data_IF_328982326781
#
_entry.id   IF_328982326781
#
_cell.length_a   1.000
_cell.length_b   1.000
_cell.length_c   1.000
_cell.angle_alpha   90.00
_cell.angle_beta   90.00
_cell.angle_gamma   90.00
#
_symmetry.space_group_name_H-M   'P 1'
#
loop_
_entity.id
_entity.type
_entity.pdbx_description
1 polymer ?
#
# COMPACT_ATOMS: atom_id res chain seq x y z
N UNK A 1 -11.49 -44.88 -33.82
CA UNK A 1 -12.62 -45.24 -33.11
C UNK A 1 -12.43 -46.13 -32.29
N UNK A 2 -13.40 -46.06 -31.37
CA UNK A 2 -13.06 -46.37 -29.89
C UNK A 2 -13.23 -47.76 -29.42
N UNK A 3 -12.32 -47.88 -28.29
CA UNK A 3 -12.12 -49.17 -27.64
C UNK A 3 -12.79 -49.84 -26.84
N UNK A 4 -12.37 -51.33 -26.54
CA UNK A 4 -12.95 -52.54 -25.36
C UNK A 4 -12.02 -52.91 -24.97
N UNK A 5 -12.61 -52.99 -23.52
CA UNK A 5 -11.92 -53.91 -22.45
C UNK A 5 -10.64 -53.89 -21.23
N UNK A 6 -11.08 -53.86 -19.69
CA UNK A 6 -10.12 -55.25 -18.83
C UNK A 6 -10.72 -54.81 -17.56
N UNK A 7 -10.35 -56.28 -16.77
CA UNK A 7 -10.61 -57.46 -15.58
C UNK A 7 -9.20 -56.04 -14.67
N UNK A 8 -9.96 -56.99 -13.12
CA UNK A 8 -8.94 -56.70 -12.41
C UNK A 8 -7.67 -57.08 -11.70
N UNK A 9 -6.63 -56.45 -10.87
CA UNK A 9 -5.73 -57.42 -10.66
C UNK A 9 -6.00 -57.66 -8.89
N UNK A 10 -5.69 -58.94 -8.22
CA UNK A 10 -5.73 -59.66 -7.33
C UNK A 10 -4.23 -59.21 -7.25
N UNK A 11 -3.89 -59.18 -5.79
CA UNK A 11 -2.53 -59.30 -5.11
C UNK A 11 -2.88 -60.09 -3.62
N UNK A 12 -2.47 -61.14 -3.85
CA UNK A 12 -2.36 -62.53 -2.76
C UNK A 12 -1.03 -62.35 -1.94
N UNK A 13 -1.34 -62.22 -0.94
CA UNK A 13 -0.12 -62.43 0.08
C UNK A 13 -0.52 -63.14 1.27
N UNK A 14 -0.06 -64.30 1.42
CA UNK A 14 -0.84 -65.84 2.00
C UNK A 14 0.44 -65.64 3.24
N UNK A 15 0.33 -65.31 4.80
CA UNK A 15 0.37 -66.44 6.06
C UNK A 15 -0.02 -66.01 6.77
N UNK A 16 -0.50 -67.26 7.49
CA UNK A 16 -0.16 -68.16 8.12
C UNK A 16 -0.95 -67.63 9.62
N UNK A 17 -1.24 -68.08 10.70
CA UNK A 17 -1.54 -68.73 11.95
C UNK A 17 -2.94 -68.18 12.74
N UNK A 18 -3.43 -69.08 12.98
CA UNK A 18 -4.52 -69.49 13.87
C UNK A 18 -3.77 -69.43 15.27
N UNK A 19 -4.50 -69.41 16.72
CA UNK A 19 -5.75 -69.26 16.54
C UNK A 19 -5.82 -68.31 18.51
N UNK A 20 -7.31 -68.52 18.87
CA UNK A 20 -7.44 -68.89 20.30
C UNK A 20 -7.39 -67.33 21.02
N UNK A 21 -8.63 -67.15 21.75
CA UNK A 21 -8.79 -66.57 23.06
C UNK A 21 -10.12 -66.58 23.22
N UNK A 22 -10.83 -67.48 23.42
CA UNK A 22 -12.45 -67.58 24.49
C UNK A 22 -12.57 -67.16 26.01
N UNK A 23 -13.61 -65.96 25.98
CA UNK A 23 -13.76 -65.39 27.33
C UNK A 23 -15.18 -65.52 27.28
N UNK A 24 -16.39 -66.28 27.90
CA UNK A 24 -17.73 -66.24 28.37
C UNK A 24 -17.72 -65.60 29.70
N UNK A 25 -19.01 -64.87 29.44
CA UNK A 25 -19.51 -64.11 30.60
C UNK A 25 -20.70 -62.67 30.40
N UNK A 26 -21.65 -63.09 31.10
CA UNK A 26 -23.01 -62.21 31.25
C UNK A 26 -23.04 -61.56 32.50
N UNK A 27 -23.02 -60.34 32.37
CA UNK A 27 -23.95 -59.80 32.83
C UNK A 27 -24.53 -57.55 32.92
N UNK A 28 -25.32 -57.31 32.78
CA UNK A 28 -25.78 -55.99 32.53
C UNK A 28 -25.46 -55.46 33.80
N UNK A 29 -25.10 -54.01 33.60
CA UNK A 29 -25.91 -52.92 35.11
C UNK A 29 -25.79 -51.67 34.11
N UNK A 30 -26.53 -50.71 35.24
CA UNK A 30 -26.91 -49.54 34.20
C UNK A 30 -26.22 -48.24 35.18
N UNK A 31 -26.42 -47.04 34.23
CA UNK A 31 -26.19 -45.69 34.46
C UNK A 31 -24.91 -45.05 34.33
N UNK A 32 -25.20 -44.45 32.94
CA UNK A 32 -24.65 -43.00 32.86
C UNK A 32 -23.64 -42.15 33.62
N UNK A 33 -22.64 -41.57 32.24
CA UNK A 33 -21.78 -39.86 32.95
C UNK A 33 -21.61 -39.57 31.37
N UNK A 34 -21.53 -38.38 31.11
CA UNK A 34 -21.33 -37.54 29.68
C UNK A 34 -19.76 -37.25 28.97
N UNK A 35 -20.29 -37.25 28.19
CA UNK A 35 -19.11 -37.00 27.00
C UNK A 35 -18.03 -36.55 27.22
N UNK A 36 -16.79 -36.93 25.77
CA UNK A 36 -15.88 -36.08 25.36
C UNK A 36 -15.55 -36.08 24.28
N UNK A 37 -16.78 -35.97 23.37
CA UNK A 37 -16.42 -35.73 22.11
C UNK A 37 -16.93 -34.19 21.52
N UNK A 38 -16.13 -33.09 21.77
CA UNK A 38 -16.76 -31.86 21.51
C UNK A 38 -15.65 -32.07 19.83
N UNK A 39 -16.07 -32.84 18.85
CA UNK A 39 -15.76 -32.55 17.91
C UNK A 39 -16.13 -30.84 17.35
N UNK A 40 -15.41 -29.99 17.61
CA UNK A 40 -15.04 -28.70 17.71
C UNK A 40 -14.63 -28.82 15.71
N UNK A 41 -16.03 -28.17 15.07
CA UNK A 41 -15.00 -28.16 13.60
C UNK A 41 -13.52 -27.69 13.78
N UNK A 42 -12.87 -28.14 12.96
CA UNK A 42 -11.30 -27.89 12.50
C UNK A 42 -11.86 -26.88 11.50
N UNK A 43 -11.25 -25.27 11.75
CA UNK A 43 -11.23 -24.72 11.00
C UNK A 43 -9.99 -24.76 9.97
N UNK A 44 -10.14 -24.93 9.02
CA UNK A 44 -9.07 -25.32 8.38
C UNK A 44 -8.80 -23.79 7.86
N UNK A 45 -7.60 -23.32 8.48
CA UNK A 45 -6.59 -22.15 8.42
C UNK A 45 -6.36 -22.28 6.62
N UNK A 46 -7.11 -21.60 5.73
CA UNK A 46 -6.66 -21.48 4.51
C UNK A 46 -5.64 -19.97 4.53
N UNK A 47 -5.14 -19.71 5.29
CA UNK A 47 -4.09 -18.04 5.27
C UNK A 47 -2.99 -18.23 4.77
N UNK A 48 -2.50 -19.67 4.09
CA UNK A 48 -1.12 -19.83 4.05
C UNK A 48 -0.45 -18.96 2.32
N UNK A 49 -1.43 -18.57 1.60
CA UNK A 49 -1.89 -18.13 0.64
C UNK A 49 -1.81 -16.61 0.31
N UNK A 50 -1.93 -15.98 1.81
CA UNK A 50 -2.59 -14.39 1.79
C UNK A 50 -1.25 -13.45 2.04
N UNK A 51 -0.22 -14.03 2.47
CA UNK A 51 0.34 -12.84 3.65
C UNK A 51 1.76 -12.85 1.93
N UNK A 52 1.57 -13.43 0.84
CA UNK A 52 2.88 -13.34 -0.05
C UNK A 52 1.70 -12.23 -1.00
N UNK A 53 0.56 -12.07 -1.51
CA UNK A 53 0.15 -10.98 -2.01
C UNK A 53 0.35 -9.54 -1.71
N UNK A 54 0.02 -9.84 -0.06
CA UNK A 54 0.12 -8.36 0.56
C UNK A 54 1.10 -7.39 0.30
N UNK A 55 2.44 -7.74 0.37
CA UNK A 55 3.87 -7.34 0.06
C UNK A 55 4.06 -6.94 -1.18
N UNK A 56 3.81 -8.16 -2.24
CA UNK A 56 3.43 -7.69 -3.42
C UNK A 56 2.72 -6.21 -3.60
N UNK A 57 1.61 -6.09 -3.52
CA UNK A 57 0.51 -5.05 -3.18
C UNK A 57 0.72 -3.40 -2.95
N UNK A 58 1.78 -3.95 -1.59
CA UNK A 58 2.31 -2.81 -0.98
C UNK A 58 3.03 -2.25 -2.15
N UNK A 59 4.33 -2.63 -2.34
CA UNK A 59 4.84 -2.50 -3.49
C UNK A 59 4.98 -1.69 -4.69
N UNK A 60 3.87 -2.52 -5.19
CA UNK A 60 2.87 -2.04 -6.51
C UNK A 60 2.77 -0.37 -6.00
N UNK A 61 1.77 -0.23 -4.84
CA UNK A 61 1.48 0.60 -4.29
C UNK A 61 2.47 1.89 -4.34
N UNK A 62 3.94 1.59 -3.44
CA UNK A 62 4.69 2.54 -3.36
C UNK A 62 5.07 3.05 -5.04
N UNK A 63 5.26 1.88 -6.11
CA UNK A 63 5.46 2.41 -7.32
C UNK A 63 5.04 3.25 -8.46
N UNK A 64 3.72 3.06 -7.69
CA UNK A 64 2.47 3.98 -7.97
C UNK A 64 2.50 5.38 -7.38
N UNK A 65 3.04 5.10 -6.42
CA UNK A 65 2.90 6.70 -5.84
C UNK A 65 4.46 7.25 -6.21
N UNK A 66 5.75 6.99 -6.49
CA UNK A 66 6.67 7.71 -7.00
C UNK A 66 6.14 7.98 -8.65
N UNK A 67 5.54 7.63 -9.22
CA UNK A 67 4.69 7.69 -10.73
C UNK A 67 3.82 8.90 -10.70
N UNK A 68 3.41 9.10 -9.47
CA UNK A 68 2.31 9.90 -9.21
C UNK A 68 2.92 11.42 -8.99
N UNK A 69 3.72 11.24 -7.97
CA UNK A 69 5.06 12.08 -7.45
C UNK A 69 5.60 12.80 -8.41
N UNK A 70 6.10 12.10 -9.48
CA UNK A 70 6.77 12.79 -10.49
C UNK A 70 6.08 13.61 -11.41
N UNK A 71 4.34 12.67 -11.91
CA UNK A 71 3.70 13.32 -12.64
C UNK A 71 3.45 14.71 -12.31
N UNK A 72 2.92 14.98 -10.58
CA UNK A 72 2.52 16.15 -10.36
C UNK A 72 3.76 17.17 -10.21
N UNK A 73 5.14 17.00 -9.69
CA UNK A 73 6.22 17.77 -9.78
C UNK A 73 6.56 18.27 -11.01
N UNK A 74 6.52 17.56 -12.08
CA UNK A 74 6.69 17.91 -13.84
C UNK A 74 5.16 18.74 -14.45
N UNK A 75 4.38 18.29 -13.83
CA UNK A 75 2.79 19.20 -14.05
C UNK A 75 3.35 21.14 -14.07
N UNK A 76 2.40 21.25 -14.95
CA UNK A 76 2.29 23.35 -14.30
C UNK A 76 0.53 23.30 -14.50
N UNK A 77 0.07 22.37 -14.22
CA UNK A 77 -1.67 22.63 -13.92
C UNK A 77 -1.83 22.52 -12.45
N UNK A 78 -0.91 23.22 -11.22
CA UNK A 78 -1.28 22.80 -9.84
C UNK A 78 -2.56 23.63 -9.70
N UNK A 79 -2.35 24.90 -9.92
CA UNK A 79 -3.16 25.65 -9.82
C UNK A 79 -3.44 26.98 -11.35
N UNK A 80 -4.92 27.12 -11.78
CA UNK A 80 -5.30 27.26 -13.09
C UNK A 80 -6.50 28.75 -12.89
N UNK A 81 -5.59 29.90 -13.54
CA UNK A 81 -6.85 30.65 -13.89
C UNK A 81 -6.92 31.03 -15.33
N UNK A 82 -7.98 32.19 -15.59
CA UNK A 82 -8.60 32.30 -16.58
C UNK A 82 -6.45 32.49 -17.92
N UNK A 83 -6.52 31.74 -18.60
CA UNK A 83 -5.46 31.83 -19.64
C UNK A 83 -4.46 31.98 -18.83
N UNK A 84 -4.08 31.23 -17.60
CA UNK A 84 -2.81 31.57 -16.34
C UNK A 84 -2.90 30.09 -15.84
N UNK A 85 -1.69 29.64 -15.96
CA UNK A 85 -1.54 27.92 -15.47
C UNK A 85 -0.40 28.17 -14.52
N UNK A 86 -0.18 27.67 -13.07
CA UNK A 86 0.71 27.64 -12.17
C UNK A 86 1.38 26.01 -11.56
N UNK A 87 2.09 25.70 -12.07
CA UNK A 87 3.01 24.63 -11.13
C UNK A 87 3.75 25.11 -10.06
N UNK A 88 4.26 23.93 -9.46
CA UNK A 88 5.39 24.06 -8.41
C UNK A 88 6.92 24.95 -8.64
N UNK A 89 7.00 24.80 -9.46
CA UNK A 89 8.38 25.09 -10.58
C UNK A 89 8.17 26.12 -11.56
N UNK A 90 7.23 26.42 -12.31
CA UNK A 90 7.07 27.04 -13.43
C UNK A 90 5.83 27.76 -13.36
N UNK A 91 5.67 28.48 -13.88
CA UNK A 91 4.17 29.49 -14.37
C UNK A 91 4.22 29.44 -15.83
N UNK A 92 2.55 29.31 -16.88
CA UNK A 92 3.04 29.66 -17.72
C UNK A 92 2.08 30.85 -18.16
N UNK A 93 1.96 32.02 -19.73
CA UNK A 93 0.88 32.96 -19.09
C UNK A 93 0.66 32.49 -21.28
N UNK A 94 -0.95 32.00 -21.49
CA UNK A 94 -1.29 32.31 -22.54
C UNK A 94 -0.94 33.52 -23.36
N UNK A 95 -1.49 33.74 -24.80
CA UNK A 95 -1.17 34.67 -25.30
C UNK A 95 -2.35 35.54 -25.19
N UNK A 96 -3.45 35.39 -25.47
CA UNK A 96 -4.67 35.87 -25.05
C UNK A 96 -4.89 36.33 -23.94
N UNK A 97 -4.28 36.52 -22.97
CA UNK A 97 -4.10 36.83 -21.91
C UNK A 97 -5.29 38.20 -21.37
N UNK A 98 -6.18 37.95 -20.26
CA UNK A 98 -6.98 39.25 -20.08
C UNK A 98 -6.12 40.19 -18.76
N UNK A 99 -5.70 41.66 -19.02
CA UNK A 99 -4.94 42.38 -18.00
C UNK A 99 -6.12 42.47 -16.88
N UNK A 100 -5.76 42.82 -15.27
CA UNK A 100 -4.73 42.46 -14.89
C UNK A 100 -4.01 41.09 -14.97
N UNK A 101 -2.91 40.89 -14.95
CA UNK A 101 -2.43 39.37 -14.75
C UNK A 101 -2.25 39.41 -12.86
N UNK A 102 -2.61 37.83 -12.37
CA UNK A 102 -2.47 37.87 -10.81
C UNK A 102 -1.34 38.35 -10.71
N UNK A 103 -1.58 38.84 -9.27
CA UNK A 103 -0.67 39.56 -8.25
C UNK A 103 0.49 40.77 -9.14
N UNK A 104 -0.29 41.46 -9.92
CA UNK A 104 0.41 42.56 -10.63
C UNK A 104 1.79 42.39 -11.27
N UNK A 105 2.13 40.91 -12.35
CA UNK A 105 3.08 40.51 -13.07
C UNK A 105 3.02 41.51 -14.29
N UNK A 106 3.96 41.89 -14.33
CA UNK A 106 4.07 42.23 -16.13
C UNK A 106 5.00 41.87 -17.00
N UNK A 107 5.01 40.23 -17.00
CA UNK A 107 5.76 39.39 -17.72
C UNK A 107 4.85 39.21 -18.82
N UNK A 108 5.32 39.46 -20.48
CA UNK A 108 4.53 38.47 -21.57
C UNK A 108 4.56 37.15 -21.69
N UNK A 109 3.84 36.93 -22.45
CA UNK A 109 3.15 35.49 -22.60
C UNK A 109 4.16 34.59 -22.73
N UNK A 110 4.42 33.09 -22.48
CA UNK A 110 5.34 32.54 -22.39
C UNK A 110 5.64 31.70 -21.39
N UNK A 111 6.77 31.41 -20.50
CA UNK A 111 6.69 30.05 -19.71
C UNK A 111 7.62 30.62 -18.50
N UNK A 112 7.79 30.83 -17.33
CA UNK A 112 8.65 31.42 -16.13
C UNK A 112 8.92 31.04 -14.90
N UNK A 113 9.93 31.13 -14.11
CA UNK A 113 9.96 30.11 -13.11
C UNK A 113 8.93 30.57 -12.15
N UNK A 114 8.03 29.57 -11.33
CA UNK A 114 7.02 30.55 -10.42
C UNK A 114 7.82 31.52 -9.52
N UNK A 115 7.00 32.19 -8.97
CA UNK A 115 6.98 33.18 -8.37
C UNK A 115 7.67 32.60 -6.75
N UNK A 116 8.75 33.71 -6.49
CA UNK A 116 9.28 33.45 -5.43
C UNK A 116 9.04 34.11 -3.90
N UNK A 117 7.75 32.85 -3.57
CA UNK A 117 6.82 32.42 -2.45
C UNK A 117 7.79 31.53 -1.36
N UNK A 118 7.47 31.79 -0.67
CA UNK A 118 8.08 30.56 0.54
C UNK A 118 7.00 29.75 0.69
N UNK A 119 5.93 29.51 0.52
CA UNK A 119 4.60 28.14 0.42
C UNK A 119 4.92 27.29 -0.73
N UNK A 120 5.18 27.87 -1.80
CA UNK A 120 5.46 27.23 -2.86
C UNK A 120 6.81 26.65 -2.98
N UNK A 121 7.68 27.18 -2.03
CA UNK A 121 9.24 26.49 -2.59
C UNK A 121 9.29 25.53 -0.97
N UNK A 122 8.00 25.87 -0.19
CA UNK A 122 7.99 24.95 0.83
C UNK A 122 6.84 23.33 0.36
N UNK A 123 5.92 23.63 -0.50
CA UNK A 123 5.31 22.45 -0.31
C UNK A 123 5.84 21.60 -1.94
N UNK A 124 7.01 22.29 -2.84
CA UNK A 124 7.75 21.93 -3.73
C UNK A 124 8.81 20.60 -2.16
N UNK A 125 9.70 21.24 -1.67
CA UNK A 125 10.37 20.86 -0.94
C UNK A 125 10.11 19.36 -0.35
N UNK A 126 9.09 19.95 0.15
CA UNK A 126 8.47 18.76 0.68
C UNK A 126 7.46 17.45 -0.03
N UNK A 127 7.45 18.11 -1.18
CA UNK A 127 6.59 16.87 -2.57
C UNK A 127 8.23 16.03 -3.02
N UNK A 128 8.91 17.13 -2.69
CA UNK A 128 10.68 16.17 -3.61
C UNK A 128 10.97 15.44 -2.03
N UNK A 129 11.17 15.81 -0.96
CA UNK A 129 11.62 14.87 0.36
C UNK A 129 10.56 13.52 0.10
N UNK A 130 9.01 13.67 -0.01
CA UNK A 130 8.29 12.45 -0.03
C UNK A 130 8.49 11.57 -1.32
N UNK A 131 8.69 12.23 -2.50
CA UNK A 131 9.47 11.32 -3.46
C UNK A 131 10.54 10.54 -3.18
N UNK A 132 11.46 11.38 -2.70
CA UNK A 132 12.81 10.27 -2.22
C UNK A 132 12.63 9.40 -1.09
N UNK A 133 11.77 9.78 0.03
CA UNK A 133 11.75 8.70 0.67
C UNK A 133 11.01 7.68 0.72
N UNK A 134 9.62 7.90 0.36
CA UNK A 134 8.59 7.23 -0.96
C UNK A 134 9.63 5.62 -1.92
N UNK A 135 10.39 6.14 -2.27
CA UNK A 135 11.31 5.38 -3.49
C UNK A 135 12.37 4.53 -2.17
N UNK A 136 12.73 5.42 -1.16
CA UNK A 136 13.81 5.19 -0.34
C UNK A 136 12.85 3.57 0.19
N UNK A 137 11.86 3.79 0.57
CA UNK A 137 10.93 3.05 1.26
C UNK A 137 10.71 1.85 0.34
N UNK A 138 10.23 2.09 -0.69
CA UNK A 138 9.68 1.15 -1.97
C UNK A 138 11.16 -0.06 -2.09
N UNK A 139 12.50 0.42 -2.52
CA UNK A 139 13.07 0.19 -2.48
C UNK A 139 13.45 -1.01 -1.14
N UNK A 140 13.50 -0.45 0.10
CA UNK A 140 13.51 -1.07 1.37
C UNK A 140 12.68 -2.57 1.22
N UNK A 141 11.41 -2.31 0.72
CA UNK A 141 10.35 -3.32 0.79
C UNK A 141 10.62 -3.97 -0.59
N UNK A 142 11.23 -3.74 -1.52
CA UNK A 142 11.50 -4.98 -2.49
C UNK A 142 12.88 -5.48 -2.14
N UNK A 143 13.61 -4.99 -1.74
CA UNK A 143 14.80 -6.00 -0.84
C UNK A 143 14.54 -6.79 0.48
N UNK A 144 13.50 -6.45 0.87
CA UNK A 144 13.12 -7.34 1.80
C UNK A 144 12.00 -8.37 1.19
N UNK A 145 11.57 -8.06 0.12
CA UNK A 145 10.93 -9.31 -0.63
C UNK A 145 11.88 -10.88 -0.97
N UNK A 146 13.33 -9.91 -1.28
CA UNK A 146 14.60 -10.76 -2.13
C UNK A 146 15.06 -11.68 -0.98
N UNK A 147 15.02 -10.57 0.47
CA UNK A 147 16.38 -11.22 1.81
C UNK A 147 15.66 -12.60 2.37
N UNK A 148 16.44 -13.42 1.90
CA UNK A 148 16.10 -14.93 2.63
C UNK A 148 16.42 -14.60 4.33
N UNK A 149 17.20 -14.13 5.25
CA UNK A 149 17.46 -13.88 6.34
C UNK A 149 16.88 -12.92 7.06
N UNK A 150 16.11 -13.83 8.52
CA UNK A 150 14.70 -13.62 9.22
C UNK A 150 15.05 -12.06 9.65
N UNK A 151 16.46 -11.76 10.58
CA UNK A 151 16.80 -10.17 11.32
C UNK A 151 17.21 -9.01 10.48
N UNK A 152 17.56 -9.71 9.12
CA UNK A 152 17.70 -8.32 8.20
C UNK A 152 16.44 -8.42 7.80
N UNK A 153 15.55 -8.85 7.16
CA UNK A 153 13.92 -8.69 6.80
C UNK A 153 13.64 -7.47 7.60
N UNK A 154 12.87 -7.92 8.56
CA UNK A 154 12.44 -7.43 10.00
C UNK A 154 13.44 -6.31 10.05
N UNK A 155 14.64 -5.83 10.17
CA UNK A 155 14.85 -4.69 10.56
C UNK A 155 14.66 -3.75 9.07
N UNK A 156 14.77 -4.06 7.46
CA UNK A 156 14.24 -3.18 6.46
C UNK A 156 12.77 -3.28 6.45
N UNK A 157 11.88 -4.10 7.19
CA UNK A 157 10.61 -3.66 6.87
C UNK A 157 10.11 -2.95 7.98
N UNK A 158 11.15 -2.25 9.15
CA UNK A 158 10.41 -2.02 10.23
C UNK A 158 11.04 -0.50 9.69
N UNK A 159 12.13 -0.21 9.00
CA UNK A 159 13.06 1.19 8.91
C UNK A 159 11.87 1.26 7.67
N UNK A 160 11.15 0.64 6.90
CA UNK A 160 10.24 0.95 5.12
C UNK A 160 9.30 1.31 6.00
N UNK A 161 8.53 0.67 7.24
CA UNK A 161 7.42 1.42 7.43
C UNK A 161 7.65 3.08 7.69
N UNK A 162 8.64 3.41 8.52
CA UNK A 162 8.81 4.74 9.53
C UNK A 162 9.31 5.55 8.51
N UNK A 163 9.76 5.17 7.34
CA UNK A 163 10.37 5.98 5.96
C UNK A 163 8.72 6.43 5.48
N UNK A 164 8.14 5.58 4.93
CA UNK A 164 6.96 5.78 4.76
C UNK A 164 5.69 6.22 5.26
N UNK A 165 5.68 6.26 6.52
CA UNK A 165 4.83 6.95 7.54
C UNK A 165 5.19 8.50 7.61
N UNK A 166 6.87 8.77 7.33
CA UNK A 166 7.13 10.47 7.37
C UNK A 166 6.77 10.84 6.03
N UNK A 167 7.10 10.28 5.12
CA UNK A 167 6.60 10.02 3.47
C UNK A 167 4.83 10.95 3.43
N UNK A 168 4.19 10.03 4.67
CA UNK A 168 2.74 10.69 4.01
C UNK A 168 2.56 11.62 4.86
N UNK A 169 3.07 11.91 6.24
CA UNK A 169 2.84 13.07 6.50
C UNK A 169 3.66 14.36 6.01
N UNK A 170 4.64 13.93 5.65
CA UNK A 170 4.96 15.42 4.37
C UNK A 170 4.46 15.60 3.24
N UNK A 171 3.93 14.52 2.84
CA UNK A 171 2.98 14.67 1.80
C UNK A 171 1.74 15.75 2.17
N UNK A 172 0.75 14.97 3.31
CA UNK A 172 -0.18 15.95 3.62
C UNK A 172 -0.27 17.00 4.32
N UNK A 173 1.08 17.39 4.17
CA UNK A 173 1.92 18.71 5.29
C UNK A 173 1.69 19.81 3.86
N UNK A 174 2.55 18.69 3.03
CA UNK A 174 2.38 19.92 1.24
C UNK A 174 0.99 20.10 0.74
N UNK A 175 -0.21 19.14 0.99
CA UNK A 175 -0.90 18.95 0.20
C UNK A 175 -2.58 20.20 0.89
N UNK A 176 -2.06 20.16 2.27
CA UNK A 176 -3.08 21.10 2.83
C UNK A 176 -2.42 22.52 2.95
N UNK A 177 -0.77 22.99 2.74
CA UNK A 177 0.07 23.79 3.33
C UNK A 177 -0.28 24.91 1.87
N UNK A 178 -0.45 24.27 0.72
CA UNK A 178 -0.73 24.78 -0.53
C UNK A 178 -2.09 25.67 -0.66
N UNK A 179 -2.77 25.09 -0.44
CA UNK A 179 -4.61 25.83 -0.58
C UNK A 179 -4.55 26.98 0.66
N UNK A 180 -4.24 26.04 2.22
CA UNK A 180 -4.22 27.45 3.09
C UNK A 180 -3.58 28.53 3.24
N UNK A 181 -1.91 28.49 2.47
CA UNK A 181 -1.35 29.46 2.38
C UNK A 181 -2.03 30.50 0.92
N UNK A 182 -2.59 29.44 0.02
CA UNK A 182 -3.07 30.58 -1.12
C UNK A 182 -4.54 31.05 -1.21
N UNK A 183 -4.96 30.70 0.20
CA UNK A 183 -6.32 30.82 0.55
C UNK A 183 -6.39 32.66 1.12
N UNK A 184 -4.89 33.00 1.95
CA UNK A 184 -4.20 34.34 2.55
C UNK A 184 -4.13 34.86 1.40
N UNK A 185 -3.28 34.74 0.20
CA UNK A 185 -2.97 35.36 -0.45
C UNK A 185 -3.93 35.87 -1.93
N UNK A 186 -5.27 35.28 -1.96
CA UNK A 186 -6.29 35.19 -2.88
C UNK A 186 -6.97 36.78 -3.09
N UNK A 187 -6.91 37.48 -1.72
CA UNK A 187 -7.07 39.23 -2.24
C UNK A 187 -6.22 39.47 -3.16
N UNK A 188 -4.91 39.30 -3.08
CA UNK A 188 -4.09 39.69 -4.01
C UNK A 188 -3.83 39.26 -5.20
N UNK A 189 -4.47 38.24 -5.59
CA UNK A 189 -4.61 37.60 -7.27
C UNK A 189 -5.65 38.40 -8.09
N UNK A 190 -6.01 39.24 -7.43
CA UNK A 190 -6.50 40.14 -8.83
C UNK A 190 -7.60 39.57 -9.69
N UNK A 191 -8.26 38.22 -9.57
CA UNK A 191 -9.15 37.71 -10.40
C UNK A 191 -9.98 36.93 -9.40
N UNK A 192 -11.09 36.63 -9.46
CA UNK A 192 -12.34 36.16 -8.92
C UNK A 192 -12.20 34.80 -9.23
N UNK A 193 -12.13 33.95 -10.48
CA UNK A 193 -11.91 32.68 -10.54
C UNK A 193 -10.45 32.00 -9.95
N UNK A 194 -10.55 30.87 -9.80
CA UNK A 194 -9.09 30.21 -9.07
C UNK A 194 -9.67 28.35 -9.03
N UNK A 195 -8.76 27.81 -9.58
CA UNK A 195 -9.12 26.58 -10.47
C UNK A 195 -7.93 25.47 -9.27
N UNK A 196 -8.39 24.43 -8.88
CA UNK A 196 -6.71 23.40 -8.82
C UNK A 196 -6.83 22.48 -9.82
N UNK A 197 -6.02 22.31 -10.25
CA UNK A 197 -5.63 21.53 -11.37
C UNK A 197 -5.62 20.14 -11.01
N UNK A 198 -5.83 19.57 -12.35
CA UNK A 198 -5.40 18.00 -11.91
C UNK A 198 -4.33 17.61 -11.27
N UNK A 199 -3.01 18.08 -11.51
CA UNK A 199 -1.51 17.21 -10.63
C UNK A 199 -2.23 17.91 -9.09
N UNK A 200 -2.69 18.92 -8.73
CA UNK A 200 -3.28 18.72 -7.35
C UNK A 200 -4.10 17.74 -7.10
N UNK A 201 -4.76 17.35 -7.67
CA UNK A 201 -5.62 15.91 -7.22
C UNK A 201 -5.03 14.72 -7.60
N UNK A 202 -3.79 14.75 -8.18
CA UNK A 202 -2.71 13.45 -8.49
C UNK A 202 -1.74 13.43 -7.40
N UNK A 203 -1.63 14.43 -7.06
CA UNK A 203 -1.13 14.60 -5.24
C UNK A 203 -2.04 14.22 -4.35
N UNK A 204 -3.12 14.45 -4.66
CA UNK A 204 -3.74 13.72 -3.36
C UNK A 204 -4.14 12.08 -3.71
N UNK A 205 -4.04 11.83 -4.98
CA UNK A 205 -4.42 10.47 -5.44
C UNK A 205 -3.33 9.92 -4.51
N UNK A 206 -1.78 10.33 -4.82
CA UNK A 206 -0.65 9.66 -4.51
C UNK A 206 -0.56 9.94 -2.52
N UNK A 207 -1.20 10.54 -1.88
CA UNK A 207 -1.64 10.41 -0.43
C UNK A 207 -2.88 9.36 0.22
N UNK A 208 -3.43 8.91 -0.84
CA UNK A 208 -4.56 7.73 -0.93
C UNK A 208 -3.85 6.32 -0.99
N UNK A 209 -3.41 6.45 -1.80
CA UNK A 209 -2.05 5.05 -2.10
C UNK A 209 -1.00 4.99 -1.49
N UNK A 210 -0.51 6.23 -0.63
CA UNK A 210 0.61 5.97 -0.01
C UNK A 210 0.07 5.81 1.42
N UNK A 211 -0.92 6.09 1.73
CA UNK A 211 -1.58 5.32 3.03
C UNK A 211 -2.16 4.16 3.06
N UNK A 212 -3.03 3.64 2.04
CA UNK A 212 -2.92 1.84 1.44
C UNK A 212 -1.75 1.49 1.85
N UNK A 213 -0.94 1.76 1.11
CA UNK A 213 0.77 1.03 1.34
C UNK A 213 1.46 0.92 2.79
N UNK A 214 0.90 1.92 3.30
CA UNK A 214 1.19 1.86 4.48
C UNK A 214 0.78 0.92 5.77
N UNK A 215 -0.47 1.02 5.27
CA UNK A 215 -1.84 -0.25 6.09
C UNK A 215 -1.06 -1.75 5.18
N UNK A 216 -1.39 -1.76 4.23
CA UNK A 216 -0.73 -3.01 4.04
C UNK A 216 -0.06 -3.88 4.49
N UNK A 217 1.61 -3.12 4.36
CA UNK A 217 2.60 -3.21 5.10
C UNK A 217 2.98 -3.51 6.93
N UNK A 218 1.64 -2.70 7.42
CA UNK A 218 1.42 -2.42 8.77
C UNK A 218 0.32 -3.97 9.30
N UNK A 219 -0.52 -4.65 8.46
CA UNK A 219 -0.79 -5.81 8.50
C UNK A 219 -0.13 -6.54 7.93
N UNK A 220 0.84 -7.15 7.23
CA UNK A 220 1.75 -7.67 6.83
C UNK A 220 2.88 -7.70 8.20
N UNK A 221 3.26 -6.87 8.54
CA UNK A 221 4.06 -7.33 10.05
C UNK A 221 3.02 -7.58 11.06
N UNK A 222 2.14 -7.51 11.46
CA UNK A 222 0.94 -8.12 12.09
C UNK A 222 0.53 -9.58 12.39
N UNK A 223 0.55 -10.03 10.78
CA UNK A 223 0.00 -11.75 10.42
C UNK A 223 1.44 -12.27 10.65
N UNK A 224 2.86 -11.83 10.56
CA UNK A 224 3.69 -12.36 10.63
C UNK A 224 4.00 -12.72 12.20
N UNK A 225 4.17 -11.33 12.82
CA UNK A 225 4.17 -11.55 14.33
C UNK A 225 3.22 -12.69 14.63
N UNK A 226 2.03 -13.24 14.38
CA UNK A 226 0.69 -13.72 14.86
C UNK A 226 1.06 -15.75 14.51
N UNK A 227 1.68 -15.80 13.38
CA UNK A 227 2.79 -16.87 12.46
C UNK A 227 3.75 -17.45 13.71
N UNK A 228 4.82 -16.11 14.23
CA UNK A 228 6.11 -17.07 14.68
C UNK A 228 5.22 -17.06 16.38
N UNK A 229 4.32 -16.68 16.90
CA UNK A 229 4.01 -16.71 18.13
C UNK A 229 3.24 -18.40 17.91
N UNK A 230 2.48 -18.67 17.03
CA UNK A 230 1.73 -20.02 17.23
C UNK A 230 2.56 -21.05 16.71
N UNK A 231 4.40 -20.55 16.00
CA UNK A 231 5.43 -22.02 16.15
C UNK A 231 5.84 -21.89 17.23
N UNK A 232 5.63 -21.17 18.26
CA UNK A 232 6.69 -21.31 19.57
C UNK A 232 5.65 -21.75 20.81
N UNK A 233 4.30 -22.36 20.77
CA UNK A 233 3.50 -22.84 21.50
C UNK A 233 3.18 -24.50 20.71
N UNK A 234 3.89 -24.56 20.40
CA UNK A 234 3.29 -26.01 19.34
C UNK A 234 4.50 -26.82 19.76
N UNK A 235 5.53 -26.46 20.50
CA UNK A 235 6.50 -27.13 21.07
C UNK A 235 6.59 -27.35 22.58
#
# INVERSE_FOLDING_TARGET
MFSFCSKPAESSSSYRGQPHGTCKGCNCNHQRGPSPDKMAPTTTIETVTITRPLKVIAFICGVIVIVLMILALTSTDWLMAENWRQGLFVHCIEEDYAPPLPFNLQDPPGCYPSRDVTYIKATAALCIITLATDALATILTGLGLRTQDHNLKYKFYRVAVLVMMVALISLLVALILYPVCFAAELNLGNRPVWEFGWAYGVGWGAAIFLFGAVVLLLCDKESEEIYYKERKIAF
#
